data_IF_945412655459
#
_entry.id   IF_945412655459
#
_cell.length_a   1.000
_cell.length_b   1.000
_cell.length_c   1.000
_cell.angle_alpha   90.00
_cell.angle_beta   90.00
_cell.angle_gamma   90.00
#
_symmetry.space_group_name_H-M   'P 1'
#
loop_
_entity.id
_entity.type
_entity.pdbx_description
1 polymer ?
#
# COMPACT_ATOMS: atom_id res chain seq x y z
N UNK A 1 -26.57 -14.25 -25.14
CA UNK A 1 -25.40 -14.06 -25.32
C UNK A 1 -25.17 -14.25 -23.29
N UNK A 2 -24.31 -15.15 -23.06
CA UNK A 2 -23.51 -14.76 -21.61
C UNK A 2 -22.09 -13.94 -22.13
N UNK A 3 -22.38 -13.23 -20.84
CA UNK A 3 -21.58 -12.08 -20.68
C UNK A 3 -20.42 -13.18 -20.26
N UNK A 4 -19.02 -12.49 -20.09
CA UNK A 4 -18.12 -12.92 -19.70
C UNK A 4 -17.87 -11.45 -18.30
N UNK A 5 -18.12 -12.02 -17.09
CA UNK A 5 -17.39 -11.18 -15.62
C UNK A 5 -16.20 -11.49 -15.22
N UNK A 6 -15.56 -10.64 -15.01
CA UNK A 6 -14.13 -10.30 -14.59
C UNK A 6 -14.62 -10.04 -13.42
N UNK A 7 -13.68 -10.71 -12.13
CA UNK A 7 -14.06 -10.36 -10.51
C UNK A 7 -13.07 -10.19 -10.14
N UNK A 8 -12.07 -9.79 -9.24
CA UNK A 8 -11.24 -10.36 -8.22
C UNK A 8 -11.48 -10.81 -7.26
N UNK A 9 -10.81 -11.28 -6.28
CA UNK A 9 -10.95 -12.08 -4.90
C UNK A 9 -11.15 -11.61 -3.73
N UNK A 10 -12.23 -10.33 -3.81
CA UNK A 10 -12.67 -9.48 -2.70
C UNK A 10 -13.95 -10.03 -2.04
N UNK A 11 -13.84 -10.14 -0.79
CA UNK A 11 -14.99 -10.74 -0.53
C UNK A 11 -16.31 -10.84 -0.41
N UNK A 12 -16.82 -9.86 -0.93
CA UNK A 12 -17.85 -9.20 -1.11
C UNK A 12 -18.28 -9.98 -1.86
N UNK A 13 -17.48 -10.25 -3.54
CA UNK A 13 -17.89 -11.17 -4.63
C UNK A 13 -17.96 -11.93 -4.57
N UNK A 14 -17.62 -12.91 -4.01
CA UNK A 14 -17.73 -14.27 -3.52
C UNK A 14 -18.79 -14.76 -2.47
N UNK A 15 -19.39 -13.89 -1.88
CA UNK A 15 -20.83 -14.20 -1.38
C UNK A 15 -21.77 -15.00 -1.82
N UNK A 16 -22.06 -16.15 -0.94
CA UNK A 16 -23.36 -17.15 -2.00
C UNK A 16 -24.58 -16.38 -2.47
N UNK A 17 -25.14 -15.43 -1.52
CA UNK A 17 -26.14 -14.59 -2.69
C UNK A 17 -25.65 -13.86 -3.78
N UNK A 18 -24.31 -13.47 -3.65
CA UNK A 18 -24.24 -12.31 -5.19
C UNK A 18 -23.74 -13.58 -6.49
N UNK A 19 -23.09 -14.58 -5.72
CA UNK A 19 -23.10 -15.86 -6.52
C UNK A 19 -23.95 -16.28 -7.62
N UNK A 20 -24.68 -16.67 -6.56
CA UNK A 20 -26.23 -17.10 -6.84
C UNK A 20 -27.40 -16.20 -7.48
N UNK A 21 -27.46 -15.11 -7.09
CA UNK A 21 -27.67 -14.15 -7.88
C UNK A 21 -27.26 -13.98 -9.31
N UNK A 22 -26.05 -13.49 -9.33
CA UNK A 22 -25.25 -13.78 -10.27
C UNK A 22 -25.41 -14.94 -11.59
N UNK A 23 -25.39 -15.99 -10.88
CA UNK A 23 -25.64 -17.40 -11.86
C UNK A 23 -26.97 -16.91 -11.77
N UNK A 24 -28.11 -16.86 -11.32
CA UNK A 24 -29.50 -16.07 -11.87
C UNK A 24 -29.91 -15.32 -13.68
N UNK A 25 -28.77 -14.66 -13.94
CA UNK A 25 -28.39 -13.63 -14.77
C UNK A 25 -27.94 -14.08 -15.73
N UNK A 26 -27.13 -15.39 -15.71
CA UNK A 26 -26.71 -16.40 -16.87
C UNK A 26 -24.84 -16.04 -17.13
N UNK A 27 -23.96 -15.29 -16.34
CA UNK A 27 -23.03 -14.80 -16.75
C UNK A 27 -22.14 -15.76 -16.74
N UNK A 28 -20.91 -15.89 -17.45
CA UNK A 28 -19.84 -17.03 -16.70
C UNK A 28 -18.99 -15.84 -16.21
N UNK A 29 -18.75 -16.42 -15.20
CA UNK A 29 -18.09 -15.95 -13.56
C UNK A 29 -16.81 -16.29 -13.89
N UNK A 30 -16.03 -15.48 -14.00
CA UNK A 30 -14.42 -15.51 -13.82
C UNK A 30 -13.94 -14.79 -12.90
N UNK A 31 -13.05 -15.40 -11.69
CA UNK A 31 -12.26 -14.40 -10.89
C UNK A 31 -10.61 -14.81 -10.98
N UNK A 32 -10.20 -13.77 -11.14
CA UNK A 32 -8.59 -13.32 -11.56
C UNK A 32 -7.97 -13.94 -9.73
N UNK A 33 -6.64 -14.06 -9.77
CA UNK A 33 -5.79 -14.66 -8.98
C UNK A 33 -5.89 -13.66 -7.71
N UNK A 34 -5.48 -13.66 -6.27
CA UNK A 34 -5.15 -12.85 -5.36
C UNK A 34 -3.94 -12.21 -5.76
N UNK A 35 -4.31 -10.89 -5.17
CA UNK A 35 -3.01 -10.19 -5.40
C UNK A 35 -2.32 -9.86 -6.94
N UNK A 36 -3.49 -10.44 -7.65
CA UNK A 36 -3.09 -10.32 -9.06
C UNK A 36 -3.71 -8.79 -9.80
N UNK A 37 -4.67 -7.81 -9.09
CA UNK A 37 -5.35 -6.83 -9.47
C UNK A 37 -4.11 -5.72 -10.22
N UNK A 38 -3.29 -5.61 -9.98
CA UNK A 38 -2.14 -4.78 -10.71
C UNK A 38 -1.42 -5.37 -12.01
N UNK A 39 -1.70 -6.52 -12.16
CA UNK A 39 -1.27 -7.23 -13.19
C UNK A 39 -1.54 -7.68 -13.89
N UNK A 40 -3.12 -8.41 -13.65
CA UNK A 40 -3.84 -9.04 -14.55
C UNK A 40 -5.18 -7.90 -14.82
N UNK A 41 -5.58 -6.94 -13.92
CA UNK A 41 -6.41 -6.57 -14.19
C UNK A 41 -6.89 -5.08 -14.62
N UNK A 42 -7.88 -5.04 -15.94
CA UNK A 42 -7.86 -3.63 -16.84
C UNK A 42 -7.92 -2.76 -16.34
N UNK A 43 -9.04 -2.93 -14.85
CA UNK A 43 -9.51 -1.55 -14.59
C UNK A 43 -8.59 -1.04 -13.85
N UNK A 44 -7.65 -1.72 -13.65
CA UNK A 44 -6.29 -1.16 -12.69
C UNK A 44 -5.08 -0.67 -13.47
N UNK A 45 -5.20 -0.75 -14.50
CA UNK A 45 -4.13 -0.70 -15.24
C UNK A 45 -4.32 0.43 -16.06
N UNK A 46 -5.36 1.18 -16.26
CA UNK A 46 -5.97 2.75 -17.10
C UNK A 46 -6.73 3.26 -16.79
N UNK A 47 -8.11 2.77 -17.09
CA UNK A 47 -9.38 3.32 -16.58
C UNK A 47 -9.23 3.78 -15.19
N UNK A 48 -8.86 3.27 -13.71
CA UNK A 48 -8.72 3.75 -12.49
C UNK A 48 -7.61 4.76 -12.67
N UNK A 49 -6.26 4.14 -13.28
CA UNK A 49 -5.36 5.50 -13.32
C UNK A 49 -5.88 6.52 -13.91
N UNK A 50 -6.05 7.01 -15.05
CA UNK A 50 -6.87 7.74 -15.94
C UNK A 50 -7.72 8.76 -14.94
N UNK A 51 -8.92 7.81 -14.55
CA UNK A 51 -9.70 8.81 -13.74
C UNK A 51 -9.48 9.25 -12.91
N UNK A 52 -8.20 8.79 -11.90
CA UNK A 52 -7.82 9.36 -10.77
C UNK A 52 -6.67 10.69 -10.69
N UNK A 53 -6.05 10.98 -11.96
CA UNK A 53 -5.48 11.81 -12.53
C UNK A 53 -6.23 12.75 -12.99
N UNK A 54 -7.26 12.40 -14.13
CA UNK A 54 -8.02 13.67 -14.78
C UNK A 54 -8.62 14.09 -13.62
N UNK A 55 -9.57 12.94 -12.54
CA UNK A 55 -10.52 13.93 -11.84
C UNK A 55 -9.49 14.80 -10.76
N UNK A 56 -8.40 14.29 -10.56
CA UNK A 56 -8.06 15.33 -9.28
C UNK A 56 -7.61 16.83 -10.17
N UNK A 57 -7.00 16.60 -11.31
CA UNK A 57 -6.61 18.03 -12.45
C UNK A 57 -7.30 18.49 -12.42
N UNK A 58 -8.41 18.21 -13.00
CA UNK A 58 -10.21 18.85 -13.16
C UNK A 58 -10.70 19.66 -12.07
N UNK A 59 -10.63 18.64 -11.05
CA UNK A 59 -11.07 19.58 -9.70
C UNK A 59 -10.25 20.91 -9.49
N UNK A 60 -9.20 20.56 -9.73
CA UNK A 60 -8.05 21.82 -8.81
C UNK A 60 -8.27 22.72 -10.38
N UNK A 61 -8.80 22.78 -11.12
CA UNK A 61 -9.06 23.59 -11.94
C UNK A 61 -10.04 24.61 -11.61
N UNK A 62 -11.20 23.49 -11.28
CA UNK A 62 -12.65 23.82 -11.31
C UNK A 62 -12.52 24.79 -9.88
N UNK A 63 -11.57 24.43 -8.87
CA UNK A 63 -11.81 25.24 -7.78
C UNK A 63 -10.88 26.45 -7.73
N UNK A 64 -10.04 26.62 -8.64
CA UNK A 64 -9.07 27.38 -8.67
C UNK A 64 -10.35 28.65 -9.69
N UNK A 65 -10.68 28.30 -10.46
CA UNK A 65 -11.59 28.72 -11.79
C UNK A 65 -13.03 29.33 -10.88
N UNK A 66 -13.55 28.79 -10.01
CA UNK A 66 -14.69 29.73 -8.95
C UNK A 66 -13.68 30.50 -7.95
N UNK A 67 -12.55 30.68 -7.71
CA UNK A 67 -11.89 31.17 -6.64
C UNK A 67 -11.93 32.92 -7.51
N UNK A 68 -11.16 32.53 -8.76
CA UNK A 68 -10.79 33.68 -9.71
C UNK A 68 -12.12 34.06 -10.19
N UNK A 69 -13.13 34.13 -10.66
CA UNK A 69 -14.75 34.15 -11.13
C UNK A 69 -15.87 34.55 -9.80
N UNK A 70 -15.33 34.04 -8.90
CA UNK A 70 -16.16 34.39 -7.72
C UNK A 70 -17.37 33.58 -7.96
N UNK A 71 -17.40 32.39 -8.10
CA UNK A 71 -18.16 31.87 -8.39
C UNK A 71 -18.12 30.41 -7.61
N UNK A 72 -19.22 29.75 -7.38
CA UNK A 72 -19.87 28.48 -6.47
C UNK A 72 -18.68 27.48 -7.16
N UNK A 73 -17.67 26.83 -6.53
CA UNK A 73 -16.78 25.25 -6.85
C UNK A 73 -17.81 24.37 -5.61
N UNK A 74 -18.72 24.53 -5.23
CA UNK A 74 -19.80 23.08 -4.69
C UNK A 74 -19.57 21.97 -5.43
N UNK A 75 -20.07 21.93 -6.84
CA UNK A 75 -20.33 20.95 -7.15
C UNK A 75 -18.88 20.49 -8.42
N UNK A 76 -18.06 21.61 -8.40
CA UNK A 76 -16.42 21.24 -8.81
C UNK A 76 -15.78 19.63 -9.03
N UNK A 77 -16.05 18.88 -7.89
CA UNK A 77 -15.87 17.30 -8.09
C UNK A 77 -16.70 16.24 -8.61
N UNK A 78 -17.75 16.83 -8.51
CA UNK A 78 -18.94 15.86 -9.01
C UNK A 78 -18.65 16.23 -10.84
N UNK A 79 -18.78 17.02 -11.34
CA UNK A 79 -18.38 17.62 -12.55
C UNK A 79 -17.19 17.36 -12.84
N UNK A 80 -16.03 17.74 -12.44
CA UNK A 80 -14.89 17.05 -12.32
C UNK A 80 -14.51 15.59 -13.00
N UNK A 81 -15.28 14.65 -11.65
CA UNK A 81 -15.63 13.13 -11.97
C UNK A 81 -16.46 12.70 -12.82
N UNK A 82 -17.38 13.33 -13.20
CA UNK A 82 -18.15 12.79 -14.15
C UNK A 82 -17.43 12.85 -15.86
N UNK A 83 -16.70 13.86 -15.90
CA UNK A 83 -16.21 14.36 -17.17
C UNK A 83 -14.68 13.32 -17.15
N UNK A 84 -14.15 13.00 -16.17
CA UNK A 84 -12.56 12.38 -16.14
C UNK A 84 -13.14 10.60 -16.44
N UNK A 85 -14.66 10.45 -15.48
CA UNK A 85 -15.14 9.19 -15.99
C UNK A 85 -15.67 8.76 -17.63
N UNK A 86 -16.03 9.40 -17.87
CA UNK A 86 -16.55 9.42 -19.45
C UNK A 86 -14.89 9.65 -20.51
N UNK A 87 -13.93 10.20 -19.96
CA UNK A 87 -12.65 9.97 -20.68
C UNK A 87 -12.12 8.88 -20.35
N UNK A 88 -12.06 8.48 -19.12
CA UNK A 88 -10.87 7.25 -18.64
C UNK A 88 -11.72 5.65 -18.96
N UNK A 89 -13.40 5.69 -18.92
CA UNK A 89 -14.07 4.41 -19.82
C UNK A 89 -14.15 4.31 -20.76
N UNK A 90 -13.41 5.71 -21.88
CA UNK A 90 -13.82 5.32 -23.19
C UNK A 90 -13.33 3.61 -24.02
N UNK A 91 -14.26 3.59 -24.64
CA UNK A 91 -13.81 2.67 -25.78
C UNK A 91 -12.74 2.08 -26.40
N UNK A 92 -11.42 3.20 -26.36
CA UNK A 92 -10.21 2.94 -26.73
C UNK A 92 -9.17 2.40 -25.51
N UNK A 93 -9.50 2.98 -24.90
CA UNK A 93 -8.48 3.32 -22.91
C UNK A 93 -9.33 1.37 -22.63
N UNK A 94 -10.32 1.12 -22.71
CA UNK A 94 -10.99 -0.06 -22.37
C UNK A 94 -10.20 -1.12 -23.14
N UNK A 95 -10.29 -0.93 -24.34
CA UNK A 95 -9.67 -2.01 -25.37
C UNK A 95 -8.85 -2.16 -25.33
N UNK A 96 -7.74 -1.34 -25.22
CA UNK A 96 -6.53 -1.31 -24.77
C UNK A 96 -5.71 -1.61 -23.96
N UNK A 97 -6.34 -1.52 -22.63
CA UNK A 97 -6.37 -2.06 -21.56
C UNK A 97 -6.51 -3.59 -21.74
N UNK A 98 -7.60 -4.04 -21.66
CA UNK A 98 -7.93 -5.33 -21.61
C UNK A 98 -6.51 -6.36 -23.06
N UNK A 99 -6.23 -5.71 -23.90
CA UNK A 99 -5.28 -6.21 -24.81
C UNK A 99 -3.95 -6.41 -23.85
N UNK A 100 -3.63 -5.23 -23.17
CA UNK A 100 -1.99 -4.93 -22.72
C UNK A 100 -2.20 -6.40 -21.48
N UNK A 101 -3.27 -6.49 -21.21
CA UNK A 101 -3.36 -7.53 -20.34
C UNK A 101 -3.73 -8.75 -20.75
N UNK A 102 -3.79 -8.97 -21.66
CA UNK A 102 -3.57 -10.61 -22.21
C UNK A 102 -5.21 -10.88 -22.77
N UNK A 103 -6.22 -10.30 -22.05
CA UNK A 103 -6.90 -10.72 -21.61
C UNK A 103 -8.05 -10.94 -22.94
N UNK A 104 -8.03 -9.73 -23.88
CA UNK A 104 -8.31 -9.71 -24.97
C UNK A 104 -8.08 -10.32 -25.91
N UNK A 105 -8.53 -11.58 -26.58
CA UNK A 105 -7.95 -12.86 -27.76
C UNK A 105 -7.45 -13.36 -26.46
N UNK A 106 -7.08 -13.74 -25.67
CA UNK A 106 -6.53 -14.45 -24.36
C UNK A 106 -5.45 -14.96 -24.88
N UNK A 107 -4.40 -13.72 -24.62
CA UNK A 107 -2.64 -14.06 -24.82
C UNK A 107 -2.09 -14.71 -23.95
N UNK A 108 -2.11 -16.03 -23.82
CA UNK A 108 -1.24 -16.54 -22.84
C UNK A 108 0.35 -16.42 -22.39
N UNK A 109 0.98 -15.78 -23.86
CA UNK A 109 2.36 -15.12 -23.38
C UNK A 109 2.35 -14.17 -22.90
N UNK A 110 1.36 -13.17 -23.55
CA UNK A 110 1.18 -11.54 -22.78
C UNK A 110 0.66 -11.50 -21.48
N UNK A 111 -0.01 -12.50 -21.02
CA UNK A 111 -0.28 -12.40 -19.51
C UNK A 111 0.81 -13.16 -18.48
N UNK A 112 1.52 -13.83 -19.47
CA UNK A 112 2.53 -14.48 -18.65
C UNK A 112 3.96 -13.86 -18.54
N UNK A 113 3.95 -12.96 -19.55
CA UNK A 113 5.06 -11.39 -19.59
C UNK A 113 4.61 -10.34 -18.31
N UNK A 114 3.56 -10.61 -18.52
CA UNK A 114 3.03 -9.36 -17.42
C UNK A 114 2.98 -9.48 -15.88
N UNK A 115 2.83 -11.24 -15.71
CA UNK A 115 3.19 -11.14 -14.49
C UNK A 115 5.05 -11.83 -14.25
N UNK A 116 5.50 -12.00 -15.33
CA UNK A 116 7.17 -12.38 -14.88
C UNK A 116 7.50 -10.22 -14.72
N UNK A 117 7.10 -9.69 -15.36
CA UNK A 117 7.41 -8.20 -15.30
C UNK A 117 6.99 -7.70 -13.68
N UNK A 118 5.73 -8.10 -13.10
CA UNK A 118 5.57 -7.95 -11.72
C UNK A 118 6.30 -8.61 -10.33
N UNK A 119 6.65 -9.64 -10.83
CA UNK A 119 7.13 -10.67 -9.88
C UNK A 119 8.50 -10.26 -10.15
N UNK A 120 9.14 -9.48 -11.04
CA UNK A 120 10.98 -8.90 -11.75
C UNK A 120 11.38 -10.47 -12.02
N UNK A 121 10.66 -11.48 -13.05
CA UNK A 121 11.54 -12.19 -13.52
C UNK A 121 11.53 -11.88 -15.13
N UNK A 122 11.68 -10.84 -15.32
CA UNK A 122 12.08 -10.49 -16.75
C UNK A 122 13.58 -10.42 -16.43
N UNK A 123 14.40 -11.67 -17.76
CA UNK A 123 16.14 -11.53 -17.55
C UNK A 123 16.10 -9.85 -17.97
N UNK A 124 17.08 -9.80 -16.80
CA UNK A 124 17.99 -8.55 -16.77
C UNK A 124 19.02 -8.19 -18.03
N UNK A 125 17.73 -7.35 -18.05
CA UNK A 125 18.61 -6.64 -20.12
C UNK A 125 17.81 -5.05 -20.40
N UNK A 126 18.59 -4.22 -19.49
CA UNK A 126 18.55 -2.93 -20.34
C UNK A 126 17.28 -2.16 -20.40
N UNK A 127 16.26 -2.23 -19.86
CA UNK A 127 14.83 -1.49 -20.02
C UNK A 127 14.67 -0.52 -18.95
N UNK A 128 14.00 0.66 -19.67
CA UNK A 128 13.55 2.06 -19.23
C UNK A 128 13.18 1.34 -17.63
N UNK A 129 12.05 0.56 -17.65
CA UNK A 129 11.79 -0.16 -16.16
C UNK A 129 12.39 -0.54 -15.14
N UNK A 130 13.85 -1.25 -15.84
CA UNK A 130 14.77 -1.68 -14.65
C UNK A 130 16.03 -0.53 -14.10
N UNK A 131 16.06 0.84 -15.38
CA UNK A 131 16.28 2.03 -14.74
C UNK A 131 15.74 2.81 -13.48
N UNK A 132 13.84 2.68 -13.54
CA UNK A 132 13.54 2.71 -12.90
C UNK A 132 12.90 2.13 -11.62
N UNK A 133 13.10 1.09 -11.30
CA UNK A 133 13.21 0.04 -10.36
C UNK A 133 14.46 -0.17 -9.56
N UNK A 134 15.80 0.52 -10.40
CA UNK A 134 17.41 0.63 -9.38
C UNK A 134 17.01 1.71 -8.86
N UNK A 135 16.78 3.34 -9.71
CA UNK A 135 16.53 4.31 -9.22
C UNK A 135 15.38 3.86 -7.57
N UNK A 136 14.51 3.50 -7.88
CA UNK A 136 13.60 3.03 -6.61
C UNK A 136 14.24 2.80 -5.15
N UNK A 137 14.80 1.44 -5.70
CA UNK A 137 15.77 0.80 -4.81
C UNK A 137 16.54 1.67 -3.83
N UNK A 138 17.17 2.35 -4.62
CA UNK A 138 18.08 3.58 -4.44
C UNK A 138 17.58 4.40 -3.13
N UNK A 139 16.22 4.90 -3.61
CA UNK A 139 15.40 5.96 -2.71
C UNK A 139 14.98 5.39 -1.28
N UNK A 140 14.91 3.79 -1.36
CA UNK A 140 14.00 2.82 -0.47
C UNK A 140 15.50 2.86 0.64
N UNK A 141 16.62 2.40 -0.26
CA UNK A 141 17.75 2.63 0.87
C UNK A 141 17.84 3.28 1.74
N UNK A 142 18.45 4.51 0.49
CA UNK A 142 18.56 5.55 1.23
C UNK A 142 17.65 6.31 2.18
N UNK A 143 16.38 5.97 2.35
CA UNK A 143 15.51 6.53 3.09
C UNK A 143 15.62 5.19 4.29
N UNK A 144 15.90 3.98 4.32
CA UNK A 144 16.38 2.95 5.57
C UNK A 144 17.35 3.44 6.49
N UNK A 145 18.90 3.97 5.34
CA UNK A 145 19.82 4.11 6.13
C UNK A 145 19.23 5.42 6.87
N UNK A 146 18.66 6.37 6.50
CA UNK A 146 18.17 7.53 7.42
C UNK A 146 17.45 6.80 8.72
N UNK A 147 16.69 6.35 8.38
CA UNK A 147 15.79 5.48 9.52
C UNK A 147 16.57 5.04 10.92
N UNK A 148 17.65 4.06 10.29
CA UNK A 148 18.83 3.37 10.85
C UNK A 148 19.45 4.42 11.60
N UNK A 149 20.31 5.57 10.89
CA UNK A 149 20.79 6.41 11.38
C UNK A 149 20.31 7.37 12.59
N UNK A 150 18.97 7.45 12.47
CA UNK A 150 18.06 8.23 13.33
C UNK A 150 18.05 7.34 14.62
N UNK A 151 17.57 5.90 14.34
CA UNK A 151 17.50 4.89 15.58
C UNK A 151 18.59 5.10 16.38
N UNK A 152 19.96 4.97 15.80
CA UNK A 152 21.58 5.25 16.60
C UNK A 152 21.05 6.67 17.24
N UNK A 153 20.49 7.70 17.14
CA UNK A 153 20.35 8.92 17.82
C UNK A 153 19.25 8.84 18.84
N UNK A 154 18.15 7.61 19.06
CA UNK A 154 17.37 7.38 20.01
C UNK A 154 17.44 6.59 20.81
N UNK A 155 17.19 6.79 21.98
CA UNK A 155 17.30 6.26 23.01
C UNK A 155 15.81 5.46 23.19
N UNK A 156 15.68 4.36 23.46
CA UNK A 156 14.40 3.87 23.79
C UNK A 156 14.43 3.56 25.67
N UNK A 157 13.52 3.96 26.26
CA UNK A 157 13.59 3.85 27.97
C UNK A 157 11.97 3.38 27.78
N UNK A 158 11.63 2.51 29.06
CA UNK A 158 10.28 2.62 29.41
C UNK A 158 10.12 2.55 30.95
N UNK A 159 10.00 4.59 31.12
CA UNK A 159 9.66 4.82 32.38
C UNK A 159 8.13 4.59 32.82
N UNK A 160 8.00 4.80 34.02
CA UNK A 160 6.47 4.17 34.52
C UNK A 160 5.91 5.51 34.93
N UNK A 161 4.84 6.17 34.13
CA UNK A 161 3.76 7.83 34.39
C UNK A 161 3.00 7.66 34.75
N UNK A 162 2.32 8.59 35.21
CA UNK A 162 1.16 9.02 35.61
C UNK A 162 0.47 9.88 34.63
N UNK A 163 -0.84 8.89 34.21
CA UNK A 163 -2.10 9.74 33.24
C UNK A 163 -2.36 10.84 33.30
N UNK A 164 -2.61 11.73 32.05
CA UNK A 164 -2.75 13.05 32.56
C UNK A 164 -1.71 14.28 32.63
N UNK A 165 -0.46 13.83 32.91
CA UNK A 165 0.16 14.61 33.72
C UNK A 165 1.37 14.92 32.73
N UNK A 166 1.87 16.36 32.13
CA UNK A 166 2.98 16.29 31.56
C UNK A 166 4.69 16.31 31.63
N UNK A 167 5.32 14.98 31.37
CA UNK A 167 6.91 14.53 32.20
C UNK A 167 8.06 15.24 31.32
N UNK A 168 9.11 15.46 31.79
CA UNK A 168 10.16 15.89 31.36
C UNK A 168 10.53 14.76 30.55
N UNK A 169 11.25 14.82 29.43
CA UNK A 169 12.36 13.78 28.94
C UNK A 169 13.32 13.31 29.91
N UNK A 170 14.21 14.70 30.15
CA UNK A 170 14.75 14.33 31.14
C UNK A 170 14.96 13.23 32.32
N UNK A 171 13.86 13.73 33.06
CA UNK A 171 13.54 12.91 34.41
C UNK A 171 12.97 11.56 33.73
N UNK A 172 12.41 11.47 33.25
CA UNK A 172 12.09 9.69 31.99
C UNK A 172 13.23 9.38 32.25
N UNK A 173 14.46 9.98 31.85
CA UNK A 173 15.63 8.95 31.08
C UNK A 173 16.49 8.92 32.47
N UNK A 174 16.28 9.98 33.44
CA UNK A 174 16.77 9.52 34.71
C UNK A 174 16.27 8.17 35.30
N UNK A 175 15.06 8.22 35.27
CA UNK A 175 14.25 7.36 36.25
C UNK A 175 14.76 5.95 35.44
N UNK A 176 14.91 5.75 34.23
CA UNK A 176 15.12 4.48 33.67
C UNK A 176 16.91 4.02 33.65
N UNK A 177 17.45 5.36 34.04
CA UNK A 177 19.04 4.85 34.46
C UNK A 177 19.01 4.09 35.86
N UNK A 178 18.26 4.90 36.94
CA UNK A 178 18.14 3.94 38.21
C UNK A 178 17.41 2.85 38.33
N UNK A 179 16.36 2.40 37.12
CA UNK A 179 15.76 1.13 36.95
C UNK A 179 16.36 -0.19 36.68
N UNK A 180 17.62 0.37 35.66
CA UNK A 180 18.78 -0.17 35.32
C UNK A 180 19.51 -0.58 36.45
N UNK A 181 20.40 0.35 37.30
CA UNK A 181 21.08 0.10 37.85
C UNK A 181 20.70 -0.41 39.18
N UNK A 182 19.46 -0.93 39.73
CA UNK A 182 18.80 -1.35 40.87
C UNK A 182 18.71 -2.94 40.26
N UNK A 183 17.95 -2.87 39.02
CA UNK A 183 18.31 -4.25 38.16
C UNK A 183 19.42 -4.90 38.22
N UNK A 184 20.64 -4.01 37.80
CA UNK A 184 21.80 -4.66 37.73
C UNK A 184 22.28 -5.04 39.08
N UNK A 185 22.06 -4.61 40.18
CA UNK A 185 22.31 -4.43 41.90
C UNK A 185 22.18 -5.89 42.16
N UNK A 186 20.24 -5.69 41.75
CA UNK A 186 19.54 -6.71 42.37
C UNK A 186 19.82 -8.45 41.24
N UNK A 187 20.34 -8.33 40.32
CA UNK A 187 20.81 -9.43 39.74
C UNK A 187 22.86 -9.92 40.11
N UNK A 188 23.00 -8.91 40.78
CA UNK A 188 24.69 -9.47 41.48
C UNK A 188 24.65 -9.95 42.66
N UNK A 189 23.37 -9.10 43.50
CA UNK A 189 23.10 -9.87 44.75
C UNK A 189 22.92 -11.16 44.93
N UNK A 190 21.40 -11.54 43.72
CA UNK A 190 21.33 -12.94 43.45
C UNK A 190 22.28 -13.96 42.78
N UNK A 191 23.56 -13.60 42.34
CA UNK A 191 24.41 -14.52 41.49
C UNK A 191 25.34 -14.47 43.29
N UNK A 192 25.55 -13.41 43.86
CA UNK A 192 26.51 -13.50 45.01
C UNK A 192 25.54 -14.35 46.16
N UNK A 193 24.56 -14.36 46.68
CA UNK A 193 23.37 -15.17 47.43
C UNK A 193 23.52 -17.11 46.93
N UNK A 194 23.78 -17.16 45.25
CA UNK A 194 23.78 -18.52 44.83
C UNK A 194 25.14 -18.51 44.83
N UNK A 195 26.41 -18.13 44.64
CA UNK A 195 27.37 -18.96 45.02
C UNK A 195 27.82 -19.09 46.86
N UNK A 196 27.31 -18.08 47.47
CA UNK A 196 27.13 -18.65 48.92
C UNK A 196 26.45 -19.74 49.69
N UNK A 197 25.41 -20.05 48.52
CA UNK A 197 24.62 -21.52 49.02
C UNK A 197 25.46 -22.62 48.35
N UNK A 198 26.20 -22.62 47.25
CA UNK A 198 27.05 -23.53 46.60
C UNK A 198 27.91 -23.79 47.91
N UNK A 199 28.86 -22.55 48.12
CA UNK A 199 29.74 -22.90 48.87
C UNK A 199 29.61 -23.53 50.24
N UNK A 200 28.34 -23.53 50.77
CA UNK A 200 28.05 -23.97 52.30
C UNK A 200 27.34 -25.18 51.86
N UNK A 201 27.52 -25.94 50.83
CA UNK A 201 27.29 -28.06 50.56
C UNK A 201 28.93 -28.18 50.66
#
# INVERSE_FOLDING_TARGET
>A
MSALLLGDQLVAHRRADIVEFAIGLDPFLFFLAKNTSHDTQPLDEAPFATLQADKVRRNEVAIMDGMLTNTSSRDALLMAAYEAERRAFSRPIIIAAFRRRGLWLFDADMMKSNVRANLCWVNSGETAADAARHAATMVIQAAQDRIDQSKARSKNSKPVVQRGVVHSPFLLLAQHEEMEAAASKEAAAKVDRREEREQKK
#
